data_IF_626799083711
#
_entry.id   IF_626799083711
#
_cell.length_a   1.000
_cell.length_b   1.000
_cell.length_c   1.000
_cell.angle_alpha   90.00
_cell.angle_beta   90.00
_cell.angle_gamma   90.00
#
_symmetry.space_group_name_H-M   'P 1'
#
loop_
_entity.id
_entity.type
_entity.pdbx_description
1 polymer ?
#
# COMPACT_ATOMS: atom_id res chain seq x y z
N UNK A 1 -12.88 -0.71 -6.89
CA UNK A 1 -12.72 1.00 -6.27
C UNK A 1 -11.65 1.10 -5.51
N UNK A 2 -10.61 1.75 -6.14
CA UNK A 2 -8.98 1.56 -5.23
C UNK A 2 -9.13 2.50 -4.07
N UNK A 3 -9.10 2.27 -3.19
CA UNK A 3 -8.81 3.16 -1.52
C UNK A 3 -7.78 3.82 -2.23
N UNK A 4 -8.49 5.55 -2.48
CA UNK A 4 -7.44 6.47 -2.44
C UNK A 4 -6.64 6.49 -1.33
N UNK A 5 -5.16 6.39 -1.30
CA UNK A 5 -4.52 6.56 -0.34
C UNK A 5 -4.59 8.08 -0.31
N UNK A 6 -4.56 8.91 0.77
CA UNK A 6 -4.52 10.59 0.20
C UNK A 6 -3.46 10.53 -0.22
N UNK A 7 -4.22 12.15 -1.07
CA UNK A 7 -2.77 12.97 -2.05
C UNK A 7 -2.19 13.85 -0.14
N UNK A 8 -0.95 13.64 -0.78
CA UNK A 8 -0.08 14.10 0.74
C UNK A 8 -0.79 15.16 1.61
N UNK A 9 -0.45 14.33 2.96
CA UNK A 9 -1.05 15.00 4.00
C UNK A 9 -1.48 16.35 3.97
N UNK A 10 -2.72 16.54 4.01
CA UNK A 10 -3.49 17.92 4.61
C UNK A 10 -2.86 19.35 4.96
N UNK A 11 -2.28 18.28 5.94
CA UNK A 11 -1.45 19.44 6.71
C UNK A 11 0.30 19.25 6.72
N UNK A 12 0.67 20.44 5.62
CA UNK A 12 2.34 20.98 5.88
C UNK A 12 2.94 21.57 6.93
N UNK A 13 2.50 20.94 8.33
CA UNK A 13 2.97 21.65 9.54
C UNK A 13 3.59 20.03 9.86
N UNK A 14 2.85 19.09 8.92
CA UNK A 14 2.92 17.77 10.28
C UNK A 14 4.42 17.21 10.11
N UNK A 15 5.19 16.64 11.02
CA UNK A 15 5.94 15.88 11.26
C UNK A 15 6.41 15.05 9.81
N UNK A 16 7.21 15.32 8.94
CA UNK A 16 7.86 14.68 7.40
C UNK A 16 8.40 13.43 7.96
N UNK A 17 7.80 11.85 7.58
CA UNK A 17 8.43 10.98 7.57
C UNK A 17 9.50 10.61 7.05
N UNK A 18 10.39 9.55 7.32
CA UNK A 18 11.53 9.12 6.12
C UNK A 18 10.64 8.35 4.99
N UNK A 19 9.50 8.13 5.08
CA UNK A 19 8.51 7.55 3.49
C UNK A 19 8.01 8.67 3.28
N UNK A 20 8.07 9.85 3.54
CA UNK A 20 7.50 11.16 3.22
C UNK A 20 8.23 11.42 1.86
N UNK A 21 8.56 10.90 0.72
CA UNK A 21 9.39 11.12 -0.42
C UNK A 21 9.08 12.21 -1.66
N UNK A 22 9.12 13.01 -1.71
CA UNK A 22 9.17 14.35 -2.29
C UNK A 22 8.83 13.62 -3.49
N UNK A 23 7.51 13.50 -4.19
CA UNK A 23 7.04 13.40 -5.40
C UNK A 23 7.24 14.50 -6.28
N UNK A 24 7.67 14.47 -7.74
CA UNK A 24 7.80 15.69 -8.07
C UNK A 24 6.32 16.17 -8.60
N UNK A 25 6.23 17.80 -8.12
CA UNK A 25 4.98 18.45 -8.89
C UNK A 25 4.80 18.68 -10.27
N UNK A 26 5.00 17.79 -11.42
CA UNK A 26 4.91 17.66 -12.49
C UNK A 26 4.19 17.16 -13.52
N UNK A 27 3.72 17.65 -14.63
CA UNK A 27 2.35 16.98 -15.08
C UNK A 27 2.02 15.41 -15.31
N UNK A 28 3.59 15.16 -15.60
CA UNK A 28 3.85 13.41 -15.67
C UNK A 28 3.16 13.04 -14.01
N UNK A 29 3.58 13.65 -13.05
CA UNK A 29 2.98 12.46 -11.91
C UNK A 29 1.80 12.89 -11.28
N UNK A 30 1.21 13.92 -11.91
CA UNK A 30 -0.02 14.53 -10.94
C UNK A 30 -1.25 13.50 -11.07
N UNK A 31 -1.14 12.90 -12.36
CA UNK A 31 -2.25 12.14 -12.33
C UNK A 31 -2.18 10.49 -11.64
N UNK A 32 -0.99 10.27 -11.10
CA UNK A 32 -0.89 9.00 -10.23
C UNK A 32 -0.74 9.08 -9.06
N UNK A 33 -1.01 7.53 -8.32
CA UNK A 33 -1.16 7.77 -7.00
C UNK A 33 0.26 8.08 -6.56
N UNK A 34 0.33 9.15 -4.80
CA UNK A 34 1.49 9.55 -4.95
C UNK A 34 2.27 8.43 -3.95
N UNK A 35 1.90 6.82 -3.79
CA UNK A 35 2.40 5.88 -3.45
C UNK A 35 2.82 5.41 -4.64
N UNK A 36 2.84 5.09 -5.67
CA UNK A 36 3.34 4.37 -7.38
C UNK A 36 4.54 5.31 -7.56
N UNK A 37 4.07 7.32 -7.27
CA UNK A 37 5.80 8.00 -7.59
C UNK A 37 6.47 7.58 -6.46
N UNK A 38 6.18 7.51 -5.56
CA UNK A 38 7.19 7.62 -4.28
C UNK A 38 8.01 5.91 -4.08
N UNK A 39 7.35 4.72 -4.90
CA UNK A 39 7.64 4.07 -5.06
C UNK A 39 8.92 3.93 -6.20
N UNK A 40 8.52 4.05 -6.75
CA UNK A 40 9.17 4.21 -8.29
C UNK A 40 10.39 4.62 -8.00
N UNK A 41 10.73 6.34 -7.52
CA UNK A 41 11.67 7.06 -6.92
C UNK A 41 12.44 6.26 -6.36
N UNK A 42 12.11 6.21 -5.33
CA UNK A 42 12.98 5.55 -4.45
C UNK A 42 13.83 4.29 -4.96
N UNK A 43 13.40 3.56 -6.03
CA UNK A 43 14.33 2.53 -6.48
C UNK A 43 15.37 2.78 -7.08
N UNK A 44 15.89 4.14 -7.19
CA UNK A 44 16.55 4.91 -8.28
C UNK A 44 17.51 5.66 -7.48
N UNK A 45 18.73 5.87 -7.96
CA UNK A 45 19.70 7.23 -7.42
C UNK A 45 19.33 8.31 -8.02
N UNK A 46 19.56 9.17 -7.59
CA UNK A 46 19.67 11.12 -7.99
C UNK A 46 20.32 11.09 -9.48
N UNK A 47 21.28 10.03 -9.76
CA UNK A 47 22.09 10.01 -10.76
C UNK A 47 21.47 9.03 -12.10
N UNK A 48 20.89 8.16 -11.76
CA UNK A 48 19.67 7.32 -12.85
C UNK A 48 18.53 8.10 -12.67
N UNK A 49 17.88 8.67 -12.07
CA UNK A 49 17.21 9.68 -12.21
C UNK A 49 17.09 10.91 -12.91
N UNK A 50 18.47 11.40 -12.91
CA UNK A 50 18.79 12.76 -14.13
C UNK A 50 19.41 12.07 -15.50
N UNK A 51 19.54 10.58 -15.44
CA UNK A 51 19.31 10.07 -16.73
C UNK A 51 18.18 9.60 -17.51
N UNK A 52 16.95 9.66 -16.45
CA UNK A 52 15.40 9.54 -17.34
C UNK A 52 14.68 10.57 -17.06
N UNK A 53 15.43 11.98 -16.60
CA UNK A 53 14.12 12.74 -16.36
C UNK A 53 13.63 13.80 -17.60
N UNK A 54 14.27 13.93 -18.55
CA UNK A 54 14.01 13.96 -19.99
C UNK A 54 12.65 13.31 -20.32
N UNK A 55 12.82 12.00 -20.03
CA UNK A 55 11.67 11.36 -20.94
C UNK A 55 9.89 11.48 -20.00
N UNK A 56 9.86 12.09 -18.10
CA UNK A 56 8.97 12.50 -17.63
C UNK A 56 8.66 13.23 -18.12
N UNK A 57 9.70 14.46 -18.44
CA UNK A 57 9.40 15.52 -19.28
C UNK A 57 8.66 15.33 -20.65
N UNK A 58 9.16 14.48 -21.52
CA UNK A 58 8.85 14.26 -22.86
C UNK A 58 7.18 13.69 -22.66
N UNK A 59 6.74 13.19 -21.18
CA UNK A 59 5.50 12.29 -21.29
C UNK A 59 4.72 12.93 -20.18
N UNK A 60 4.58 14.11 -20.17
CA UNK A 60 3.85 15.21 -19.20
C UNK A 60 2.44 14.92 -19.87
N UNK A 61 2.10 15.21 -21.20
CA UNK A 61 0.97 15.51 -21.88
C UNK A 61 0.56 13.76 -22.24
N UNK A 62 1.16 12.67 -21.72
CA UNK A 62 0.78 11.18 -22.33
C UNK A 62 -0.40 11.15 -21.50
N UNK A 63 -1.31 10.06 -21.84
CA UNK A 63 -2.12 9.43 -21.01
C UNK A 63 -1.47 9.02 -19.86
N UNK A 64 -2.45 8.19 -18.74
CA UNK A 64 -1.79 7.97 -17.34
C UNK A 64 -1.13 6.15 -17.68
N UNK A 65 -1.74 5.67 -18.64
CA UNK A 65 -1.95 4.70 -18.79
C UNK A 65 -0.12 4.34 -19.88
N UNK A 66 0.03 5.82 -20.18
CA UNK A 66 1.46 5.18 -21.13
C UNK A 66 2.81 5.22 -20.10
N UNK A 67 2.37 6.69 -18.85
CA UNK A 67 3.20 6.87 -18.07
C UNK A 67 3.53 5.82 -17.16
N UNK A 68 2.35 4.97 -16.72
CA UNK A 68 2.34 3.44 -15.74
C UNK A 68 3.58 2.85 -16.81
N UNK A 69 3.26 2.75 -17.94
CA UNK A 69 3.97 1.69 -18.77
C UNK A 69 5.62 1.97 -18.76
N UNK A 70 5.75 3.24 -18.86
CA UNK A 70 7.09 3.77 -19.17
C UNK A 70 7.78 3.30 -18.08
N UNK A 71 7.48 3.57 -16.53
CA UNK A 71 7.77 3.41 -15.02
C UNK A 71 8.12 1.80 -15.19
N UNK A 72 6.81 1.03 -15.15
CA UNK A 72 6.77 -0.58 -15.47
C UNK A 72 8.16 -1.30 -16.53
N UNK A 73 8.45 -0.43 -17.61
CA UNK A 73 8.99 -0.72 -18.68
C UNK A 73 10.63 -0.36 -17.77
N UNK A 74 10.54 0.83 -17.19
CA UNK A 74 12.09 1.43 -16.97
C UNK A 74 12.69 0.16 -15.46
N UNK A 75 11.30 -0.13 -14.52
CA UNK A 75 11.67 -0.81 -13.55
C UNK A 75 12.35 -2.69 -13.95
N UNK A 76 11.33 -3.28 -15.55
CA UNK A 76 11.78 -4.18 -15.39
C UNK A 76 13.23 -4.17 -16.52
N UNK A 77 13.61 -3.39 -16.87
CA UNK A 77 14.77 -3.28 -17.41
C UNK A 77 15.66 -2.71 -16.44
N UNK A 78 15.53 -2.21 -15.53
CA UNK A 78 16.59 -1.87 -14.25
C UNK A 78 16.39 -3.33 -13.40
N UNK A 79 15.26 -4.13 -13.22
CA UNK A 79 15.68 -5.56 -12.81
C UNK A 79 16.09 -6.44 -13.59
N UNK A 80 16.38 -6.40 -14.73
CA UNK A 80 16.87 -7.58 -15.90
C UNK A 80 19.10 -7.06 -15.59
N UNK A 81 18.66 -5.29 -16.14
CA UNK A 81 19.99 -4.99 -15.88
C UNK A 81 21.21 -5.45 -14.76
N UNK A 82 20.35 -5.45 -13.44
CA UNK A 82 21.11 -5.85 -12.55
C UNK A 82 20.95 -7.39 -11.97
N UNK A 83 20.34 -7.80 -12.51
CA UNK A 83 19.76 -9.38 -12.46
C UNK A 83 19.08 -9.71 -11.02
N UNK A 84 18.11 -10.25 -11.17
CA UNK A 84 16.91 -10.32 -10.24
C UNK A 84 17.78 -11.19 -8.85
N UNK A 85 18.17 -12.51 -9.59
CA UNK A 85 18.54 -13.61 -8.24
C UNK A 85 19.99 -12.74 -8.06
N UNK A 86 20.37 -11.62 -8.42
CA UNK A 86 21.95 -11.65 -7.60
C UNK A 86 21.35 -10.58 -6.74
N UNK A 87 20.46 -9.23 -7.15
CA UNK A 87 19.48 -8.22 -6.37
C UNK A 87 19.24 -8.86 -4.69
N UNK A 88 18.72 -9.95 -4.86
CA UNK A 88 17.88 -10.96 -4.06
C UNK A 88 19.08 -11.36 -3.69
N UNK A 89 20.09 -11.83 -3.47
CA UNK A 89 21.60 -11.88 -2.42
C UNK A 89 22.29 -11.22 -2.21
N UNK A 90 22.28 -10.04 -2.87
CA UNK A 90 23.33 -8.69 -2.45
C UNK A 90 22.67 -7.60 -2.29
N UNK A 91 21.85 -7.02 -2.81
CA UNK A 91 20.71 -6.25 -2.22
C UNK A 91 19.18 -5.84 -2.24
N UNK A 92 18.85 -7.13 -1.17
CA UNK A 92 17.74 -7.70 -1.12
C UNK A 92 16.74 -6.14 -1.22
N UNK A 93 16.96 -5.13 -0.61
CA UNK A 93 16.19 -3.92 0.04
C UNK A 93 16.05 -2.86 -1.93
N UNK A 94 17.07 -3.00 -2.62
CA UNK A 94 16.91 -2.30 -3.79
C UNK A 94 15.80 -3.34 -4.86
N UNK A 95 15.83 -4.85 -4.61
CA UNK A 95 15.13 -5.74 -5.26
C UNK A 95 13.38 -5.51 -5.09
N UNK A 96 13.09 -5.61 -2.99
CA UNK A 96 12.26 -5.32 -2.56
C UNK A 96 11.37 -4.25 -3.18
N UNK A 97 12.32 -2.94 -3.15
CA UNK A 97 11.56 -1.81 -3.77
C UNK A 97 11.39 -1.44 -5.19
N UNK A 98 12.20 -2.00 -6.09
CA UNK A 98 11.69 -2.82 -7.44
C UNK A 98 10.22 -3.05 -7.38
N UNK A 99 10.30 -4.51 -7.05
CA UNK A 99 9.40 -5.11 -6.63
C UNK A 99 7.78 -4.49 -6.03
N UNK A 100 7.76 -3.81 -5.04
CA UNK A 100 7.00 -2.60 -4.35
C UNK A 100 6.46 -1.88 -5.45
N UNK A 101 7.42 -1.10 -6.24
CA UNK A 101 7.01 -0.15 -7.75
C UNK A 101 6.20 -0.99 -8.63
N UNK A 102 6.75 -1.86 -9.01
CA UNK A 102 5.96 -3.02 -10.41
C UNK A 102 4.89 -3.06 -9.24
N UNK A 103 4.88 -3.54 -8.57
CA UNK A 103 3.01 -4.08 -7.92
C UNK A 103 2.31 -2.43 -7.58
N UNK A 104 3.02 -1.31 -7.20
CA UNK A 104 2.06 -0.18 -7.58
C UNK A 104 1.27 0.16 -9.09
N UNK A 105 2.57 -0.18 -10.24
CA UNK A 105 2.18 0.34 -11.17
C UNK A 105 0.97 -0.68 -12.18
N UNK A 106 0.87 -2.21 -11.44
CA UNK A 106 0.09 -3.46 -11.97
C UNK A 106 -1.12 -2.75 -11.55
N UNK A 107 -1.01 -2.87 -9.81
CA UNK A 107 -2.74 -2.03 -9.46
C UNK A 107 -3.29 -0.91 -10.36
N UNK A 108 -2.73 0.41 -10.52
CA UNK A 108 -2.55 1.14 -11.03
C UNK A 108 -3.43 1.05 -12.76
N UNK A 109 -2.47 -0.06 -13.45
CA UNK A 109 -3.19 -0.30 -14.62
C UNK A 109 -3.97 -1.50 -14.94
N UNK A 110 -4.54 -2.10 -13.35
CA UNK A 110 -5.70 -3.24 -13.68
C UNK A 110 -5.01 -4.13 -13.81
N UNK A 111 -4.07 -4.78 -13.96
CA UNK A 111 -2.88 -5.86 -13.99
C UNK A 111 -2.67 -7.16 -13.31
N UNK A 112 -3.99 -7.19 -12.54
CA UNK A 112 -3.99 -8.11 -10.84
C UNK A 112 -3.48 -9.15 -11.15
N UNK A 113 -3.35 -10.12 -12.69
CA UNK A 113 -2.16 -11.46 -12.49
C UNK A 113 -1.31 -10.89 -12.44
N UNK A 114 -0.69 -9.98 -12.97
CA UNK A 114 0.94 -10.11 -12.95
C UNK A 114 1.13 -8.75 -11.47
N UNK A 115 0.11 -8.20 -10.73
CA UNK A 115 0.36 -8.05 -9.72
C UNK A 115 0.12 -9.23 -8.31
N UNK A 116 -0.42 -10.14 -8.61
CA UNK A 116 -0.43 -11.38 -7.50
C UNK A 116 1.14 -11.89 -7.87
N UNK A 117 1.43 -12.37 -9.15
CA UNK A 117 2.79 -13.07 -9.09
C UNK A 117 3.90 -11.99 -9.25
N UNK A 118 3.84 -10.93 -8.61
CA UNK A 118 4.81 -10.02 -8.34
C UNK A 118 4.71 -10.20 -6.77
N UNK A 119 3.18 -9.89 -5.89
CA UNK A 119 3.70 -10.60 -4.12
C UNK A 119 4.02 -11.84 -4.47
N UNK A 120 3.63 -12.65 -4.97
CA UNK A 120 4.24 -14.19 -4.66
C UNK A 120 5.60 -14.29 -4.40
N UNK A 121 6.41 -13.86 -5.83
CA UNK A 121 7.32 -13.58 -5.91
C UNK A 121 8.18 -12.92 -4.13
N UNK A 122 7.47 -12.16 -4.06
CA UNK A 122 8.06 -11.62 -2.84
C UNK A 122 8.14 -12.40 -1.99
N UNK A 123 7.04 -13.22 -1.58
CA UNK A 123 6.73 -14.20 -0.96
C UNK A 123 7.63 -15.26 -0.54
N UNK A 124 8.02 -15.91 -1.85
CA UNK A 124 8.90 -17.06 -1.89
C UNK A 124 10.16 -16.60 -1.99
N UNK A 125 10.55 -15.50 -2.36
CA UNK A 125 12.07 -14.98 -1.45
C UNK A 125 11.82 -14.09 0.00
N UNK A 126 11.98 -14.59 0.69
CA UNK A 126 11.71 -14.21 2.04
C UNK A 126 13.77 -13.22 1.90
N UNK A 127 13.62 -11.85 2.78
CA UNK A 127 14.93 -11.49 3.02
C UNK A 127 16.27 -12.61 3.64
N UNK A 128 14.92 -13.01 4.60
CA UNK A 128 16.14 -14.48 5.31
C UNK A 128 15.74 -15.85 4.80
N UNK A 129 15.98 -16.79 4.60
CA UNK A 129 16.10 -17.99 4.63
C UNK A 129 14.93 -18.43 5.34
N UNK A 130 14.39 -18.84 5.07
CA UNK A 130 12.70 -19.26 5.69
C UNK A 130 12.05 -18.42 6.45
N UNK A 131 12.46 -17.25 6.22
CA UNK A 131 11.52 -16.04 6.89
C UNK A 131 10.20 -15.80 6.24
N UNK A 132 9.27 -14.64 6.31
CA UNK A 132 8.37 -14.11 6.15
C UNK A 132 8.51 -12.81 5.99
N UNK A 133 7.41 -12.65 4.61
CA UNK A 133 8.13 -11.14 3.99
C UNK A 133 6.20 -10.96 4.47
N UNK A 134 6.44 -10.37 5.32
CA UNK A 134 5.28 -9.60 6.03
C UNK A 134 3.84 -8.51 4.94
N UNK A 135 5.10 -7.70 4.09
CA UNK A 135 4.78 -6.67 3.44
C UNK A 135 4.42 -7.55 2.17
N UNK A 136 4.45 -8.36 1.83
CA UNK A 136 4.07 -9.09 0.86
C UNK A 136 2.96 -9.65 1.02
N UNK A 137 3.21 -10.33 2.34
CA UNK A 137 1.44 -11.25 2.98
C UNK A 137 0.64 -10.16 3.10
N UNK A 138 0.67 -8.84 3.60
CA UNK A 138 -0.15 -7.57 3.50
C UNK A 138 -0.99 -7.21 2.00
N UNK A 139 0.19 -7.03 0.88
CA UNK A 139 -0.55 -6.99 -0.19
C UNK A 139 -1.48 -7.79 -0.44
N UNK A 140 -0.82 -9.19 -0.51
CA UNK A 140 -1.28 -10.71 -0.72
C UNK A 140 -3.00 -10.39 0.12
N UNK A 141 -3.05 -10.11 0.91
CA UNK A 141 -4.28 -10.05 1.95
C UNK A 141 -5.43 -8.96 1.22
N UNK A 142 -5.12 -8.17 0.69
CA UNK A 142 -5.71 -7.05 -0.13
C UNK A 142 -6.10 -7.29 -1.33
N UNK A 143 -5.16 -8.09 -2.04
CA UNK A 143 -5.77 -8.69 -3.32
C UNK A 143 -6.78 -9.94 -3.21
N UNK A 144 -6.73 -10.80 -2.21
CA UNK A 144 -7.39 -11.25 -1.73
C UNK A 144 -8.74 -11.27 -1.65
N UNK A 145 -9.02 -9.65 -0.71
CA UNK A 145 -9.62 -9.07 -0.48
C UNK A 145 -11.00 -8.73 -1.37
N UNK A 146 -10.56 -7.86 -2.48
CA UNK A 146 -10.20 -7.59 -3.80
C UNK A 146 -11.18 -8.53 -4.63
N UNK A 147 -10.97 -9.71 -5.16
CA UNK A 147 -11.22 -11.04 -5.94
C UNK A 147 -12.64 -11.39 -4.82
N UNK A 148 -12.93 -10.83 -3.26
CA UNK A 148 -13.76 -11.71 -2.82
C UNK A 148 -13.60 -12.86 -1.76
N UNK A 149 -12.70 -13.40 -1.94
CA UNK A 149 -11.56 -14.52 -1.23
C UNK A 149 -11.64 -13.90 0.13
N UNK A 150 -12.80 -13.27 1.30
CA UNK A 150 -12.69 -12.74 2.61
C UNK A 150 -11.99 -13.41 3.27
N UNK A 151 -12.74 -14.83 3.07
CA UNK A 151 -11.74 -15.75 4.37
C UNK A 151 -10.06 -15.92 4.74
N UNK A 152 -9.79 -15.90 3.52
CA UNK A 152 -8.41 -15.92 3.21
C UNK A 152 -7.40 -14.69 3.50
N UNK A 153 -8.04 -13.90 2.88
CA UNK A 153 -8.08 -12.05 3.22
C UNK A 153 -8.08 -11.85 4.61
N UNK A 154 -8.98 -12.44 5.30
CA UNK A 154 -9.06 -12.25 6.87
C UNK A 154 -7.64 -12.94 7.35
N UNK A 155 -7.80 -14.10 7.04
CA UNK A 155 -6.67 -15.29 7.85
C UNK A 155 -5.24 -14.37 7.71
N UNK A 156 -4.85 -13.91 6.30
CA UNK A 156 -3.48 -13.34 6.26
C UNK A 156 -3.65 -11.52 6.81
N UNK A 157 -4.31 -10.59 7.04
CA UNK A 157 -4.63 -9.57 7.60
C UNK A 157 -4.30 -9.89 8.74
N UNK A 158 -4.78 -11.10 9.88
CA UNK A 158 -4.85 -11.12 11.19
C UNK A 158 -3.51 -12.00 11.37
N UNK A 159 -2.67 -12.36 10.45
CA UNK A 159 -1.41 -13.15 10.90
C UNK A 159 -0.49 -12.08 10.38
N UNK A 160 -0.53 -10.89 9.70
CA UNK A 160 0.08 -9.66 9.49
C UNK A 160 0.44 -8.30 10.46
N UNK A 161 -1.11 -8.38 10.91
CA UNK A 161 -1.56 -7.19 11.98
C UNK A 161 -0.20 -7.07 13.46
N UNK A 162 -0.05 -7.86 13.74
CA UNK A 162 0.56 -7.77 15.08
C UNK A 162 2.11 -7.55 14.70
N UNK A 163 2.38 -8.32 13.57
CA UNK A 163 4.22 -7.30 13.05
C UNK A 163 4.07 -6.23 12.44
N UNK A 164 2.71 -5.54 11.94
CA UNK A 164 2.70 -4.01 11.50
C UNK A 164 2.53 -3.27 13.15
N UNK A 165 1.75 -3.54 13.92
CA UNK A 165 2.15 -2.69 15.12
C UNK A 165 3.56 -2.83 15.93
N UNK A 166 3.76 -3.83 15.89
CA UNK A 166 5.31 -3.48 16.31
C UNK A 166 6.61 -3.48 15.20
N UNK A 167 6.53 -2.68 14.08
CA UNK A 167 7.29 -2.54 13.17
C UNK A 167 8.35 -1.53 13.45
N UNK A 168 9.45 -1.99 13.82
CA UNK A 168 10.36 -0.63 13.98
C UNK A 168 10.41 0.33 13.37
N UNK A 169 10.57 1.68 13.73
CA UNK A 169 10.17 2.94 13.20
C UNK A 169 8.57 3.60 12.54
N UNK A 170 7.90 2.27 12.64
CA UNK A 170 6.11 2.49 11.94
C UNK A 170 5.59 2.03 13.47
N UNK A 171 6.11 1.39 14.59
CA UNK A 171 5.52 1.34 15.95
C UNK A 171 4.28 1.52 16.16
N UNK A 172 3.06 1.10 16.84
CA UNK A 172 1.80 1.60 17.20
C UNK A 172 0.85 0.93 16.47
N UNK A 173 -0.18 1.03 17.53
CA UNK A 173 -1.55 0.24 16.37
C UNK A 173 -2.36 1.24 15.66
N UNK A 174 -2.10 2.40 15.43
CA UNK A 174 -2.72 3.15 15.00
C UNK A 174 -1.36 3.41 13.65
N UNK A 175 -0.50 3.23 13.74
CA UNK A 175 0.43 3.51 12.39
C UNK A 175 -0.45 3.48 10.84
N UNK A 176 -0.30 4.24 9.83
CA UNK A 176 -1.00 3.38 8.49
C UNK A 176 -1.20 2.28 8.20
N UNK A 177 0.03 1.44 7.94
CA UNK A 177 -0.37 0.20 7.36
C UNK A 177 -1.20 -0.90 8.37
N UNK A 178 -0.87 -0.90 10.04
CA UNK A 178 -2.32 -1.14 11.07
C UNK A 178 -3.21 -0.59 10.76
N UNK A 179 -3.72 0.36 10.52
CA UNK A 179 -4.74 0.57 10.04
C UNK A 179 -5.60 0.16 9.05
N UNK A 180 -4.82 0.33 7.84
CA UNK A 180 -5.17 -0.11 6.55
C UNK A 180 -5.66 -2.04 6.72
N UNK A 181 -4.27 -2.24 7.18
CA UNK A 181 -4.97 -3.73 7.75
C UNK A 181 -6.15 -4.23 8.58
N UNK A 182 -6.00 -3.19 9.53
CA UNK A 182 -7.54 -3.07 10.47
C UNK A 182 -8.76 -2.85 9.66
N UNK A 183 -8.70 -2.15 8.53
CA UNK A 183 -9.48 -2.00 7.76
C UNK A 183 -10.37 -3.04 6.49
N UNK A 184 -9.36 -3.72 6.38
CA UNK A 184 -9.33 -5.09 5.48
C UNK A 184 -9.89 -6.49 5.99
N UNK A 185 -9.41 -6.31 7.92
CA UNK A 185 -10.16 -7.53 8.60
C UNK A 185 -11.37 -6.98 9.01
N UNK A 186 -12.09 -6.03 9.04
CA UNK A 186 -13.72 -5.60 8.78
C UNK A 186 -14.62 -5.50 7.96
N UNK A 187 -13.68 -5.03 6.75
CA UNK A 187 -14.63 -5.81 5.10
C UNK A 187 -14.93 -7.02 5.30
N UNK A 188 -13.50 -7.98 5.33
CA UNK A 188 -13.12 -9.41 5.34
C UNK A 188 -14.59 -10.33 6.18
N UNK A 189 -14.82 -9.53 7.36
CA UNK A 189 -15.31 -10.12 8.69
C UNK A 189 -17.14 -9.63 7.91
N UNK A 190 -17.29 -8.28 7.45
CA UNK A 190 -18.67 -8.05 7.23
C UNK A 190 -19.09 -8.85 5.78
N UNK A 191 -18.30 -8.91 4.95
CA UNK A 191 -18.62 -9.98 3.74
C UNK A 191 -19.04 -11.58 3.73
N UNK A 192 -18.07 -11.66 4.89
CA UNK A 192 -18.43 -13.26 5.19
C UNK A 192 -19.61 -13.45 5.96
N UNK A 193 -20.63 -12.17 6.41
CA UNK A 193 -21.50 -12.07 7.10
C UNK A 193 -21.51 -12.35 8.66
N UNK A 194 -20.07 -12.30 9.37
CA UNK A 194 -19.71 -11.91 10.93
C UNK A 194 -19.79 -10.92 11.54
N UNK A 195 -21.38 -10.18 11.47
CA UNK A 195 -21.53 -8.54 11.20
C UNK A 195 -20.95 -8.54 13.01
N UNK A 196 -21.56 -9.37 14.02
CA UNK A 196 -20.84 -8.78 15.37
C UNK A 196 -19.42 -8.66 15.63
N UNK A 197 -18.58 -9.41 14.96
CA UNK A 197 -17.41 -9.65 15.15
C UNK A 197 -17.08 -8.53 14.25
N UNK A 198 -17.15 -7.66 13.12
CA UNK A 198 -16.99 -6.62 12.11
C UNK A 198 -17.46 -5.39 13.07
N UNK A 199 -18.28 -5.49 13.41
CA UNK A 199 -18.43 -3.94 14.29
C UNK A 199 -18.08 -3.80 15.70
N UNK A 200 -17.70 -4.78 16.65
CA UNK A 200 -16.63 -4.92 17.80
C UNK A 200 -15.39 -4.45 17.17
N UNK A 201 -14.80 -5.40 16.08
CA UNK A 201 -13.16 -4.61 15.16
C UNK A 201 -13.46 -3.63 14.67
N UNK A 202 -14.67 -2.89 14.08
CA UNK A 202 -14.57 -1.27 14.16
C UNK A 202 -14.62 -0.56 15.20
N UNK A 203 -15.27 -1.04 16.42
CA UNK A 203 -15.16 -0.07 17.65
C UNK A 203 -14.03 -0.13 18.16
N UNK A 204 -13.12 -0.73 18.45
CA UNK A 204 -11.56 -1.10 18.90
C UNK A 204 -10.73 0.07 17.60
N UNK A 205 -11.30 -0.23 16.83
CA UNK A 205 -10.14 0.28 15.52
C UNK A 205 -11.00 2.01 15.76
N UNK A 206 -12.14 2.46 15.94
CA UNK A 206 -12.32 3.64 16.54
C UNK A 206 -11.71 4.50 17.29
N UNK A 207 -11.98 3.17 18.89
CA UNK A 207 -11.53 3.86 19.82
C UNK A 207 -9.51 4.04 20.11
N UNK A 208 -8.79 3.32 18.76
CA UNK A 208 -7.09 3.99 18.11
C UNK A 208 -7.38 4.68 17.75
N UNK A 209 -8.06 5.31 16.69
CA UNK A 209 -8.52 6.63 16.19
C UNK A 209 -8.47 7.70 17.02
N UNK A 210 -9.28 7.70 18.29
CA UNK A 210 -10.23 8.62 18.76
C UNK A 210 -8.92 8.72 20.31
N UNK A 211 -8.29 7.53 20.07
CA UNK A 211 -7.20 7.92 21.25
C UNK A 211 -5.99 8.13 20.87
N UNK A 212 -5.35 8.40 19.29
CA UNK A 212 -4.66 9.30 19.04
C UNK A 212 -3.91 10.60 19.31
N UNK A 213 -4.58 11.25 19.43
CA UNK A 213 -4.32 13.04 19.99
C UNK A 213 -4.31 12.63 21.90
N UNK A 214 -4.98 11.48 22.50
CA UNK A 214 -4.50 11.60 23.80
C UNK A 214 -3.05 11.01 23.93
N UNK A 215 -2.74 10.42 23.46
CA UNK A 215 -1.72 9.64 23.32
C UNK A 215 -0.38 10.21 22.47
N UNK A 216 -0.66 11.44 22.30
CA UNK A 216 0.12 12.40 20.96
C UNK A 216 0.78 11.57 20.57
N UNK A 217 -0.08 10.72 19.62
CA UNK A 217 1.07 9.90 18.74
C UNK A 217 1.76 10.60 17.89
N UNK A 218 2.78 10.29 17.15
CA UNK A 218 3.26 10.32 16.31
C UNK A 218 2.87 10.60 14.61
N UNK A 219 1.32 9.62 14.65
CA UNK A 219 0.37 9.46 13.71
C UNK A 219 -0.53 10.69 13.66
N UNK A 220 -0.92 11.00 14.87
CA UNK A 220 -2.14 11.82 14.80
C UNK A 220 -2.22 13.23 14.15
N UNK A 221 -1.34 13.37 12.75
CA UNK A 221 -1.48 14.05 11.48
C UNK A 221 -2.82 13.41 10.80
N UNK A 222 -3.03 11.82 10.93
CA UNK A 222 -3.74 10.65 10.11
C UNK A 222 -5.23 10.71 10.92
N UNK A 223 -5.26 11.49 12.05
CA UNK A 223 -6.56 11.11 12.80
C UNK A 223 -7.96 11.13 12.35
N UNK A 224 -8.10 12.87 11.57
CA UNK A 224 -9.39 12.95 10.80
C UNK A 224 -9.63 12.16 9.43
N UNK A 225 -8.62 11.78 8.94
CA UNK A 225 -8.66 11.25 7.80
C UNK A 225 -8.89 9.51 8.05
N UNK A 226 -8.08 9.25 9.03
CA UNK A 226 -8.27 7.96 9.40
C UNK A 226 -10.58 7.38 10.29
N UNK A 227 -10.71 8.75 10.14
CA UNK A 227 -11.83 8.70 10.73
C UNK A 227 -13.20 8.72 10.02
N UNK A 228 -12.85 9.35 9.00
CA UNK A 228 -13.29 9.48 7.76
C UNK A 228 -13.49 8.25 6.77
N UNK A 229 -11.97 7.47 7.00
CA UNK A 229 -11.89 5.86 6.03
C UNK A 229 -12.64 4.93 7.02
N UNK A 230 -13.04 4.98 8.19
CA UNK A 230 -13.67 3.97 8.77
C UNK A 230 -15.25 4.58 8.67
N UNK A 231 -15.67 5.61 8.77
CA UNK A 231 -16.88 5.91 8.36
C UNK A 231 -17.42 5.29 7.16
N UNK A 232 -16.56 6.10 5.84
CA UNK A 232 -17.15 5.68 4.67
C UNK A 232 -17.13 4.03 4.27
N UNK A 233 -16.21 3.37 4.71
CA UNK A 233 -16.04 1.93 4.37
C UNK A 233 -17.50 1.29 5.34
N UNK A 234 -17.79 2.02 6.53
CA UNK A 234 -18.54 1.33 7.48
C UNK A 234 -20.18 1.65 6.42
N UNK A 235 -20.55 3.32 5.98
CA UNK A 235 -21.00 3.30 4.76
C UNK A 235 -21.42 2.30 4.05
N UNK A 236 -20.60 2.14 3.29
CA UNK A 236 -20.52 1.50 1.90
C UNK A 236 -20.94 -0.17 2.28
N UNK A 237 -20.27 -0.72 3.57
CA UNK A 237 -20.79 -2.34 3.88
C UNK A 237 -22.08 -2.10 4.36
N UNK A 238 -22.70 -1.13 4.87
CA UNK A 238 -24.10 -1.24 5.12
C UNK A 238 -25.08 -1.13 3.80
N UNK A 239 -24.62 -0.43 2.62
CA UNK A 239 -25.00 -0.15 1.37
C UNK A 239 -25.07 -1.31 0.68
N UNK A 240 -24.03 -2.30 0.71
CA UNK A 240 -23.70 -3.66 -0.01
C UNK A 240 -24.53 -4.32 0.69
N UNK A 241 -24.86 -4.49 1.95
CA UNK A 241 -25.50 -5.43 2.54
C UNK A 241 -27.38 -5.41 2.06
N UNK A 242 -27.83 -3.99 1.68
CA UNK A 242 -28.84 -3.90 1.17
C UNK A 242 -29.37 -4.26 -0.10
N UNK A 243 -27.67 -4.36 -0.94
CA UNK A 243 -27.79 -4.26 -2.19
C UNK A 243 -27.84 -6.34 -2.07
N UNK A 244 -27.35 -7.48 -1.21
CA UNK A 244 -27.40 -8.69 -1.05
C UNK A 244 -28.60 -8.88 -0.40
N UNK A 245 -29.61 -8.00 -0.24
CA UNK A 245 -31.46 -8.19 0.49
C UNK A 245 -30.83 -8.77 1.75
N UNK A 246 -29.88 -8.31 2.78
CA UNK A 246 -29.41 -8.50 4.10
C UNK A 246 -30.06 -7.30 4.92
#
# INVERSE_FOLDING_TARGET
MALQTPAGVKNKEAPKFGWDHDVPETPFWSDLKFTTGRNFLQSYSPDELGGIAADFERLNTAPKEDKLRFLLETLNTSLAAKNADVLIKEDYRLWSKIMVARIACFSELGLVTEQEEAIQTMIDNPQEPGGTNYSALNMMASIREERGEYPEAERLARHVLPWLENLPGLEGQDSPPAMGTRRCIIRCLWKQGKRDGAKKFADETREIIEGMSEKQSKFMKYQDDERGYLAEQLDELEKWDKEQGK
#
